data_IF_267520764498
#
_entry.id   IF_267520764498
#
_cell.length_a   1.000
_cell.length_b   1.000
_cell.length_c   1.000
_cell.angle_alpha   90.00
_cell.angle_beta   90.00
_cell.angle_gamma   90.00
#
_symmetry.space_group_name_H-M   'P 1'
#
loop_
_entity.id
_entity.type
_entity.pdbx_description
1 polymer ?
#
# COMPACT_ATOMS: atom_id res chain seq x y z
N UNK A 1 56.83 1.00 -62.57
CA UNK A 1 55.44 2.47 -62.22
C UNK A 1 54.12 1.52 -61.29
N UNK A 2 54.93 1.18 -59.78
CA UNK A 2 53.24 0.59 -59.25
C UNK A 2 52.51 1.18 -58.91
N UNK A 3 51.41 2.37 -58.75
CA UNK A 3 51.16 3.25 -58.01
C UNK A 3 50.28 2.21 -56.81
N UNK A 4 50.62 2.60 -55.76
CA UNK A 4 49.63 1.99 -54.83
C UNK A 4 48.39 2.74 -53.90
N UNK A 5 47.63 2.64 -53.83
CA UNK A 5 45.77 3.10 -53.81
C UNK A 5 46.20 2.65 -51.97
N UNK A 6 46.45 3.40 -51.03
CA UNK A 6 46.60 3.79 -49.74
C UNK A 6 44.75 4.03 -49.43
N UNK A 7 43.65 2.80 -48.81
CA UNK A 7 42.22 2.77 -48.71
C UNK A 7 42.37 3.56 -47.18
N UNK A 8 41.70 4.58 -46.99
CA UNK A 8 41.82 5.19 -45.30
C UNK A 8 40.23 4.62 -45.07
N UNK A 9 40.18 3.41 -44.27
CA UNK A 9 39.06 3.35 -43.78
C UNK A 9 38.69 3.82 -42.71
N UNK A 10 37.65 5.17 -42.72
CA UNK A 10 37.20 6.13 -41.66
C UNK A 10 36.06 5.11 -40.73
N UNK A 11 36.44 5.15 -39.37
CA UNK A 11 36.10 4.31 -38.69
C UNK A 11 35.12 5.16 -37.92
N UNK A 12 33.35 5.55 -38.17
CA UNK A 12 33.38 6.05 -37.84
C UNK A 12 32.33 5.68 -35.66
N UNK A 13 33.23 5.98 -34.93
CA UNK A 13 32.44 5.69 -33.48
C UNK A 13 31.52 7.09 -33.43
N UNK A 14 30.25 6.12 -33.70
CA UNK A 14 28.50 6.53 -33.10
C UNK A 14 29.25 6.82 -31.67
N UNK A 15 29.21 7.81 -31.10
CA UNK A 15 29.21 7.82 -29.38
C UNK A 15 27.96 8.07 -29.37
N UNK A 16 27.44 7.07 -28.85
CA UNK A 16 25.66 7.41 -28.15
C UNK A 16 25.63 8.36 -26.73
N UNK A 17 26.06 9.26 -27.04
CA UNK A 17 25.89 9.97 -25.67
C UNK A 17 24.38 9.88 -24.93
N UNK A 18 24.75 8.89 -23.79
CA UNK A 18 23.68 8.73 -22.95
C UNK A 18 22.66 10.11 -22.67
N UNK A 19 22.28 10.82 -23.22
CA UNK A 19 21.17 11.85 -22.38
C UNK A 19 20.69 11.37 -21.19
N UNK A 20 21.57 12.03 -19.94
CA UNK A 20 20.64 11.34 -18.90
C UNK A 20 19.39 11.77 -19.12
N UNK A 21 18.08 10.77 -18.44
CA UNK A 21 17.15 10.76 -18.62
C UNK A 21 16.62 12.32 -17.49
N UNK A 22 15.99 13.04 -18.12
CA UNK A 22 15.61 13.77 -17.87
C UNK A 22 14.04 13.73 -17.03
N UNK A 23 14.00 14.45 -15.66
CA UNK A 23 12.84 14.21 -14.70
C UNK A 23 11.64 14.40 -15.81
N UNK A 24 10.59 13.51 -15.46
CA UNK A 24 9.74 14.61 -15.98
C UNK A 24 8.97 15.96 -15.75
N UNK A 25 9.08 16.77 -17.28
CA UNK A 25 8.87 18.19 -16.56
C UNK A 25 7.55 18.61 -15.46
N UNK A 26 8.40 19.00 -14.26
CA UNK A 26 7.66 19.84 -13.31
C UNK A 26 7.36 19.13 -12.01
N UNK A 27 7.48 17.87 -12.25
CA UNK A 27 7.19 16.36 -11.03
C UNK A 27 7.81 16.80 -10.09
N UNK A 28 7.19 16.85 -9.05
CA UNK A 28 7.51 16.84 -7.11
C UNK A 28 7.90 16.36 -6.50
N UNK A 29 8.37 15.46 -5.94
CA UNK A 29 7.64 14.56 -4.77
C UNK A 29 7.40 15.44 -3.37
N UNK A 30 6.36 14.42 -2.77
CA UNK A 30 5.50 15.42 -1.87
C UNK A 30 6.05 15.13 -0.73
N UNK A 31 6.86 14.70 -0.62
CA UNK A 31 8.07 14.44 0.49
C UNK A 31 9.36 14.92 0.21
N UNK A 32 9.76 15.68 0.51
CA UNK A 32 10.72 16.79 -0.09
C UNK A 32 12.13 16.76 0.67
N UNK A 33 12.04 15.48 1.93
CA UNK A 33 12.95 14.84 2.68
C UNK A 33 13.29 13.88 2.18
N UNK A 34 12.69 13.12 1.77
CA UNK A 34 12.95 11.63 1.19
C UNK A 34 12.74 11.68 -0.62
N UNK A 35 12.78 12.60 -1.40
CA UNK A 35 12.46 12.86 -2.85
C UNK A 35 12.39 11.27 -3.47
N UNK A 36 11.36 11.97 -4.72
CA UNK A 36 11.51 10.40 -5.70
C UNK A 36 11.89 11.79 -6.74
N UNK A 37 12.48 10.78 -8.06
CA UNK A 37 12.61 11.57 -9.35
C UNK A 37 12.11 10.31 -9.91
N UNK A 38 11.07 11.13 -10.53
CA UNK A 38 10.46 10.50 -12.03
C UNK A 38 10.65 10.76 -13.26
N UNK A 39 11.45 9.86 -13.61
CA UNK A 39 12.00 10.04 -15.09
C UNK A 39 11.36 9.24 -16.29
N UNK A 40 9.61 8.97 -16.34
CA UNK A 40 8.98 8.72 -17.07
C UNK A 40 8.55 6.78 -17.14
N UNK A 41 9.80 6.13 -17.19
CA UNK A 41 9.76 4.40 -17.50
C UNK A 41 10.53 4.66 -16.01
N UNK A 42 11.16 4.85 -15.28
CA UNK A 42 11.60 4.80 -14.02
C UNK A 42 11.43 5.62 -13.31
N UNK A 43 11.27 5.33 -12.25
CA UNK A 43 12.15 6.06 -11.12
C UNK A 43 13.41 6.31 -10.12
N UNK A 44 14.11 7.22 -9.45
CA UNK A 44 15.21 7.01 -8.63
C UNK A 44 14.62 7.44 -6.94
N UNK A 45 14.63 6.14 -6.22
CA UNK A 45 14.66 6.30 -5.00
C UNK A 45 15.85 5.92 -4.11
N UNK A 46 16.47 6.69 -3.38
CA UNK A 46 17.09 6.59 -2.07
C UNK A 46 18.36 6.09 -3.11
N UNK A 47 19.05 6.59 -4.31
CA UNK A 47 20.34 6.36 -5.06
C UNK A 47 20.06 4.98 -5.87
N UNK A 48 18.53 4.24 -5.41
CA UNK A 48 18.40 3.23 -6.78
C UNK A 48 17.59 3.98 -7.55
N UNK A 49 17.93 3.32 -9.08
CA UNK A 49 16.86 3.30 -10.39
C UNK A 49 15.98 1.74 -10.40
N UNK A 50 14.61 1.98 -10.06
CA UNK A 50 13.49 1.01 -10.41
C UNK A 50 13.51 1.11 -11.88
N UNK A 51 13.56 0.36 -12.62
CA UNK A 51 12.77 0.30 -13.84
C UNK A 51 11.71 0.07 -13.89
N UNK A 52 10.33 0.56 -14.77
CA UNK A 52 9.18 -0.29 -14.55
C UNK A 52 8.56 -0.82 -15.46
N UNK A 53 7.75 -1.65 -15.56
CA UNK A 53 7.54 -3.06 -16.08
C UNK A 53 6.05 -3.56 -16.07
N UNK A 54 5.88 -4.84 -16.30
CA UNK A 54 4.82 -5.48 -16.43
C UNK A 54 4.21 -5.78 -15.12
N UNK A 55 5.07 -6.03 -14.46
CA UNK A 55 5.67 -6.47 -12.94
C UNK A 55 6.32 -5.64 -12.22
N UNK A 56 6.15 -4.05 -12.20
CA UNK A 56 6.80 -3.19 -11.69
C UNK A 56 5.80 -2.14 -11.96
N UNK A 57 5.07 -1.46 -11.05
CA UNK A 57 4.05 -0.44 -11.25
C UNK A 57 4.64 0.89 -10.43
N UNK A 58 4.61 2.36 -10.57
CA UNK A 58 4.42 3.26 -9.81
C UNK A 58 3.64 3.83 -9.92
N UNK A 59 2.95 4.22 -8.95
CA UNK A 59 1.66 4.97 -8.25
C UNK A 59 2.38 6.72 -7.46
N UNK A 60 1.42 7.41 -7.86
CA UNK A 60 1.25 8.55 -7.15
C UNK A 60 0.08 9.34 -7.17
N UNK A 61 -0.30 10.12 -6.82
CA UNK A 61 -1.45 10.44 -6.35
C UNK A 61 -1.74 11.89 -6.56
N UNK A 62 0.02 12.59 -7.39
CA UNK A 62 -0.21 13.67 -7.54
C UNK A 62 -0.63 14.17 -9.01
N UNK A 63 -0.34 12.40 -9.76
CA UNK A 63 0.05 12.83 -11.39
C UNK A 63 -1.14 12.90 -11.96
N UNK A 64 -0.82 13.61 -12.82
CA UNK A 64 -2.16 14.11 -13.93
C UNK A 64 -2.97 12.65 -15.15
N UNK A 65 -3.68 13.07 -14.70
CA UNK A 65 -4.40 11.66 -16.04
C UNK A 65 -3.61 11.98 -17.07
N UNK A 66 -3.41 12.92 -17.74
CA UNK A 66 -1.99 13.10 -18.81
C UNK A 66 -0.69 12.78 -18.93
N UNK A 67 -0.20 12.80 -17.52
CA UNK A 67 0.86 11.89 -17.29
C UNK A 67 0.90 10.39 -17.25
N UNK A 68 0.15 9.67 -16.68
CA UNK A 68 -0.64 8.30 -16.50
C UNK A 68 -0.97 7.70 -17.61
N UNK A 69 -1.37 8.49 -18.68
CA UNK A 69 -1.70 7.61 -19.83
C UNK A 69 -0.68 7.93 -20.86
N UNK A 70 0.34 8.93 -20.44
CA UNK A 70 1.50 8.42 -21.48
C UNK A 70 2.62 7.67 -21.33
N UNK A 71 2.81 6.53 -19.57
CA UNK A 71 3.60 5.67 -18.99
C UNK A 71 2.67 4.29 -18.50
N UNK A 72 2.54 3.19 -19.67
CA UNK A 72 1.87 2.55 -18.99
C UNK A 72 1.98 1.77 -17.48
N UNK A 73 3.25 1.72 -17.29
CA UNK A 73 2.91 1.11 -15.41
C UNK A 73 3.08 2.04 -14.33
N UNK A 74 2.42 3.40 -14.68
CA UNK A 74 2.51 4.41 -13.96
C UNK A 74 1.03 4.65 -13.80
N UNK A 75 0.41 5.27 -12.43
CA UNK A 75 -0.78 5.18 -12.02
C UNK A 75 -1.09 6.60 -11.16
N UNK A 76 -2.35 7.60 -11.44
CA UNK A 76 -2.62 7.85 -9.82
C UNK A 76 -3.51 7.69 -9.06
N UNK A 77 -4.01 6.43 -9.31
CA UNK A 77 -4.86 5.78 -8.67
C UNK A 77 -4.82 4.38 -7.91
N UNK A 78 -4.92 3.51 -6.68
CA UNK A 78 -4.30 2.78 -6.88
C UNK A 78 -5.43 1.15 -6.99
N UNK A 79 -6.56 1.87 -6.91
CA UNK A 79 -7.43 1.04 -7.34
C UNK A 79 -7.58 0.70 -8.90
N UNK A 80 -6.84 2.16 -9.85
CA UNK A 80 -6.49 1.42 -11.72
C UNK A 80 -5.80 0.81 -11.44
N UNK A 81 -4.37 0.74 -10.96
CA UNK A 81 -3.72 0.21 -10.88
C UNK A 81 -3.26 -1.35 -10.42
N UNK A 82 -4.14 -1.21 -9.14
CA UNK A 82 -4.91 -3.25 -9.40
C UNK A 82 -5.87 -3.91 -10.44
N UNK A 83 -6.39 -3.03 -11.49
CA UNK A 83 -6.73 -3.99 -12.51
C UNK A 83 -5.96 -4.30 -13.43
N UNK A 84 -4.66 -4.00 -13.33
CA UNK A 84 -3.60 -4.35 -13.60
C UNK A 84 -2.83 -5.23 -13.34
N UNK A 85 -3.06 -5.44 -12.09
CA UNK A 85 -1.81 -6.15 -11.58
C UNK A 85 -2.05 -7.73 -11.91
N UNK A 86 -0.62 -8.15 -12.31
CA UNK A 86 -0.75 -9.69 -12.94
C UNK A 86 0.33 -10.50 -11.91
N UNK A 87 0.09 -11.96 -11.98
CA UNK A 87 0.29 -12.82 -10.96
C UNK A 87 1.31 -12.78 -10.95
N UNK A 88 2.63 -12.77 -9.64
CA UNK A 88 3.99 -12.96 -9.18
C UNK A 88 4.15 -14.09 -8.80
N UNK A 89 5.28 -14.45 -8.90
CA UNK A 89 5.82 -15.75 -8.21
C UNK A 89 7.14 -15.29 -7.15
N UNK A 90 7.55 -16.29 -6.52
CA UNK A 90 8.45 -16.27 -5.30
C UNK A 90 9.84 -15.26 -5.98
N UNK A 91 10.15 -15.82 -7.01
CA UNK A 91 11.21 -15.29 -7.72
C UNK A 91 10.87 -13.88 -8.31
N UNK A 92 10.20 -13.88 -8.94
CA UNK A 92 9.77 -13.03 -9.59
C UNK A 92 7.95 -12.16 -9.55
N UNK A 93 8.52 -11.39 -7.71
CA UNK A 93 7.04 -10.75 -7.34
C UNK A 93 6.64 -10.23 -8.52
N UNK A 94 5.03 -9.43 -8.52
CA UNK A 94 4.45 -8.26 -8.58
C UNK A 94 4.93 -6.75 -7.90
N UNK A 95 5.50 -5.91 -8.27
CA UNK A 95 6.06 -4.74 -7.37
C UNK A 95 5.29 -3.75 -7.71
N UNK A 96 4.42 -2.83 -6.33
CA UNK A 96 4.23 -1.97 -6.44
C UNK A 96 4.77 -0.82 -5.58
N UNK A 97 5.26 0.13 -6.14
CA UNK A 97 5.67 1.49 -5.74
C UNK A 97 4.82 2.09 -5.57
N UNK A 98 5.02 2.65 -4.07
CA UNK A 98 3.28 4.02 -3.83
C UNK A 98 3.79 5.32 -3.27
N UNK A 99 4.22 6.09 -4.34
CA UNK A 99 4.38 7.47 -3.42
C UNK A 99 3.75 7.91 -2.35
N UNK A 100 4.33 9.08 -1.53
CA UNK A 100 3.82 9.87 -0.34
C UNK A 100 2.19 10.17 -0.87
N UNK A 101 1.51 9.76 -0.38
CA UNK A 101 -0.31 10.02 -0.79
C UNK A 101 -1.26 9.72 0.06
N UNK A 102 -2.36 9.89 0.25
CA UNK A 102 -3.38 9.45 0.56
C UNK A 102 -4.31 8.88 -0.59
N UNK A 103 -4.58 7.64 -0.38
CA UNK A 103 -5.14 6.85 -1.85
C UNK A 103 -6.39 6.22 -0.98
N UNK A 104 -7.52 6.48 -1.77
CA UNK A 104 -8.77 6.26 -0.94
C UNK A 104 -9.54 5.19 -1.77
N UNK A 105 -9.20 3.96 -1.16
CA UNK A 105 -9.78 2.69 -1.32
C UNK A 105 -11.32 2.53 -2.24
N UNK A 106 -11.99 3.03 -1.28
CA UNK A 106 -13.39 3.29 -1.70
C UNK A 106 -13.76 5.18 -1.53
N UNK A 107 -14.41 5.42 -2.67
CA UNK A 107 -14.47 7.06 -2.49
C UNK A 107 -15.24 7.64 -1.43
N UNK A 108 -15.10 7.95 -0.22
CA UNK A 108 -15.29 8.52 1.05
C UNK A 108 -16.70 9.22 0.86
N UNK A 109 -16.82 10.22 -0.21
CA UNK A 109 -18.14 11.53 -0.33
C UNK A 109 -18.83 10.70 -1.47
N UNK A 110 -18.36 9.31 -1.91
CA UNK A 110 -19.91 8.57 -2.39
C UNK A 110 -21.19 8.24 -1.63
N UNK A 111 -22.12 8.59 -1.56
CA UNK A 111 -23.38 8.29 -0.74
C UNK A 111 -24.08 6.94 -0.91
N UNK A 112 -23.43 6.21 -1.84
CA UNK A 112 -24.33 4.85 -1.82
C UNK A 112 -23.58 3.95 -1.30
N UNK A 113 -24.31 3.34 -0.46
CA UNK A 113 -24.15 2.64 0.46
C UNK A 113 -23.75 0.86 0.08
N UNK A 114 -22.64 0.46 0.54
CA UNK A 114 -21.80 -0.95 -0.10
C UNK A 114 -22.79 -2.11 0.34
N UNK A 115 -23.29 -3.07 -0.57
CA UNK A 115 -23.85 -4.33 -0.02
C UNK A 115 -22.93 -4.93 -0.58
N UNK A 116 -22.75 -5.76 0.31
CA UNK A 116 -21.91 -7.67 0.22
C UNK A 116 -22.95 -8.49 -1.02
N UNK A 117 -22.16 -8.90 -1.79
CA UNK A 117 -23.23 -9.70 -2.76
C UNK A 117 -23.55 -11.41 -2.22
N UNK A 118 -24.81 -11.43 -2.28
CA UNK A 118 -25.02 -12.79 -2.10
C UNK A 118 -25.40 -13.07 -0.34
N UNK A 119 -25.57 -11.69 0.53
CA UNK A 119 -25.74 -11.41 2.12
C UNK A 119 -24.06 -11.44 2.55
N UNK A 120 -22.78 -11.33 1.61
CA UNK A 120 -21.60 -10.77 2.38
C UNK A 120 -21.19 -9.99 2.95
N UNK A 121 -20.33 -9.78 3.60
CA UNK A 121 -19.40 -8.75 3.45
C UNK A 121 -19.11 -8.12 2.68
N UNK A 122 -19.01 -6.30 2.45
CA UNK A 122 -19.10 -5.59 1.34
C UNK A 122 -17.31 -5.61 1.38
N UNK A 123 -16.63 -5.71 0.34
CA UNK A 123 -15.15 -5.02 0.73
C UNK A 123 -14.85 -3.60 -0.73
N UNK A 124 -13.76 -3.02 0.20
CA UNK A 124 -14.00 -2.02 -1.25
C UNK A 124 -13.04 -2.61 -2.00
N UNK A 125 -12.04 -3.27 -2.17
CA UNK A 125 -11.00 -3.77 -3.17
C UNK A 125 -10.75 -5.42 -3.07
N UNK A 126 -11.00 -6.13 -4.20
CA UNK A 126 -10.40 -7.38 -4.13
C UNK A 126 -9.54 -7.27 -4.69
N UNK A 127 -8.25 -8.38 -4.00
CA UNK A 127 -6.82 -7.96 -4.86
C UNK A 127 -7.04 -9.74 -4.96
N UNK A 128 -6.72 -10.33 -6.15
CA UNK A 128 -6.31 -11.70 -6.31
C UNK A 128 -4.81 -11.23 -7.05
N UNK A 129 -3.93 -11.29 -6.62
CA UNK A 129 -2.39 -11.32 -6.96
C UNK A 129 -1.56 -11.78 -5.75
N UNK A 130 -1.35 -13.04 -6.42
CA UNK A 130 -0.20 -13.73 -5.71
C UNK A 130 1.03 -13.37 -6.04
N UNK A 131 1.83 -13.53 -4.91
CA UNK A 131 3.09 -12.61 -4.93
C UNK A 131 2.89 -11.45 -5.16
N UNK A 132 2.18 -10.19 -4.52
CA UNK A 132 2.03 -8.97 -4.93
C UNK A 132 2.92 -8.22 -3.39
N UNK A 133 3.71 -7.58 -3.83
CA UNK A 133 4.52 -7.10 -2.95
C UNK A 133 4.36 -5.53 -3.20
N UNK A 134 3.48 -4.65 -2.26
CA UNK A 134 3.31 -3.29 -2.04
C UNK A 134 4.30 -2.49 -1.25
N UNK A 135 5.19 -0.96 -1.82
CA UNK A 135 6.14 -0.77 -0.97
C UNK A 135 5.78 0.75 -1.05
N UNK A 136 5.96 1.34 -0.07
CA UNK A 136 5.69 2.44 0.24
C UNK A 136 6.73 3.31 -0.02
N UNK A 137 7.12 4.12 -0.74
CA UNK A 137 8.66 5.12 -1.25
C UNK A 137 8.47 6.45 -0.02
N UNK A 138 8.78 5.88 1.30
CA UNK A 138 8.95 6.51 2.37
C UNK A 138 9.58 5.73 3.13
N UNK A 139 10.34 6.25 4.78
CA UNK A 139 10.62 6.01 5.79
C UNK A 139 10.05 6.64 6.76
N UNK A 140 8.83 6.69 6.63
CA UNK A 140 7.44 7.06 7.53
C UNK A 140 6.79 6.81 6.68
N UNK A 141 5.77 5.71 7.66
CA UNK A 141 4.88 4.68 6.89
C UNK A 141 3.46 5.54 6.97
N UNK A 142 3.66 6.78 7.61
CA UNK A 142 2.28 8.03 7.55
C UNK A 142 2.67 8.83 6.60
N UNK A 143 3.19 9.03 5.66
CA UNK A 143 3.34 9.40 4.23
C UNK A 143 2.68 8.96 3.26
N UNK A 144 2.09 7.28 3.63
CA UNK A 144 2.12 6.38 2.23
C UNK A 144 0.56 5.89 2.49
N UNK A 145 -0.55 6.56 2.48
CA UNK A 145 -1.68 6.10 3.49
C UNK A 145 -2.99 5.18 2.28
N UNK A 146 -3.11 4.26 2.45
CA UNK A 146 -4.23 3.34 1.81
C UNK A 146 -5.56 3.30 2.69
N UNK A 147 -6.18 4.03 2.01
CA UNK A 147 -7.65 4.88 3.19
C UNK A 147 -8.92 4.31 3.02
N UNK A 148 -9.86 4.22 3.85
CA UNK A 148 -11.49 3.95 3.69
C UNK A 148 -11.55 4.53 4.72
N UNK A 149 -13.16 4.90 4.49
CA UNK A 149 -14.51 5.54 5.48
C UNK A 149 -15.50 5.31 5.58
N UNK A 150 -15.33 3.93 5.52
CA UNK A 150 -16.96 3.06 5.66
C UNK A 150 -16.44 1.90 6.73
N UNK A 151 -17.76 1.90 7.60
CA UNK A 151 -18.44 0.75 8.53
C UNK A 151 -19.65 0.53 8.31
N UNK A 152 -19.88 -0.68 10.00
CA UNK A 152 -21.37 -0.89 9.93
C UNK A 152 -21.78 0.30 10.00
N UNK A 153 -23.15 -0.22 9.42
CA UNK A 153 -24.14 1.25 9.23
C UNK A 153 -23.73 2.59 8.69
N UNK A 154 -22.24 3.03 8.75
CA UNK A 154 -21.94 4.06 8.30
C UNK A 154 -21.52 3.90 6.45
N UNK A 155 -22.33 3.62 5.82
CA UNK A 155 -21.94 3.56 4.19
C UNK A 155 -21.65 2.07 3.79
N UNK A 156 -22.27 0.89 4.98
CA UNK A 156 -22.44 -0.19 4.42
C UNK A 156 -23.67 -0.81 5.13
N UNK A 157 -23.65 -1.81 4.58
CA UNK A 157 -24.90 -2.89 5.05
C UNK A 157 -23.74 -4.12 5.96
N UNK A 158 -23.97 -4.42 6.98
CA UNK A 158 -23.17 -4.96 8.08
C UNK A 158 -21.68 -4.77 7.79
N UNK A 159 -20.80 -5.43 7.87
CA UNK A 159 -19.52 -4.71 8.50
C UNK A 159 -18.97 -4.55 6.69
N UNK A 160 -17.99 -4.36 7.02
CA UNK A 160 -17.26 -3.46 5.70
C UNK A 160 -15.53 -3.93 5.95
N UNK A 161 -14.79 -4.45 5.19
CA UNK A 161 -13.58 -4.48 4.84
C UNK A 161 -12.94 -3.61 3.37
N UNK A 162 -11.68 -3.04 4.14
CA UNK A 162 -11.47 -2.01 3.35
C UNK A 162 -10.61 -2.91 1.96
N UNK A 163 -9.78 -4.00 2.50
CA UNK A 163 -9.55 -5.17 1.36
C UNK A 163 -9.60 -6.34 1.49
N UNK A 164 -9.79 -7.36 0.27
CA UNK A 164 -9.74 -8.64 0.35
C UNK A 164 -8.49 -9.52 -0.56
N UNK A 165 -7.46 -10.05 0.12
CA UNK A 165 -6.31 -10.08 -0.49
C UNK A 165 -6.41 -11.66 -0.73
N UNK A 166 -6.14 -11.84 -1.78
CA UNK A 166 -6.15 -13.52 -2.44
C UNK A 166 -4.83 -13.68 -3.09
N UNK A 167 -4.11 -14.66 -2.57
CA UNK A 167 -2.88 -15.58 -3.19
C UNK A 167 -1.72 -15.30 -2.39
N UNK A 168 -1.05 -16.27 -2.09
CA UNK A 168 0.28 -16.39 -1.32
C UNK A 168 1.24 -15.49 -1.73
N UNK A 169 2.37 -15.24 -0.37
CA UNK A 169 3.40 -14.12 -0.84
C UNK A 169 3.02 -12.91 -0.78
N UNK A 170 2.21 -12.53 -0.01
CA UNK A 170 1.38 -10.78 0.27
C UNK A 170 3.31 -9.84 0.75
N UNK A 171 3.39 -9.54 0.06
CA UNK A 171 4.46 -8.51 1.34
C UNK A 171 3.92 -7.03 1.27
N UNK A 172 4.12 -6.52 2.45
CA UNK A 172 3.47 -4.94 2.59
C UNK A 172 4.76 -4.21 3.33
N UNK A 173 5.13 -3.07 2.54
CA UNK A 173 6.14 -2.44 3.86
C UNK A 173 6.10 -0.95 3.52
N UNK A 174 6.26 -0.45 4.06
CA UNK A 174 6.36 1.08 4.80
C UNK A 174 5.11 1.80 4.32
N UNK A 175 4.01 1.68 4.44
CA UNK A 175 3.06 2.33 4.58
C UNK A 175 2.27 2.08 5.48
N UNK A 176 0.47 3.10 5.82
CA UNK A 176 -0.44 2.58 6.36
C UNK A 176 -1.64 2.17 5.77
N UNK A 177 -2.41 1.28 6.35
CA UNK A 177 -3.25 0.70 6.21
C UNK A 177 -4.76 1.25 6.78
N UNK A 178 -5.52 1.62 6.47
CA UNK A 178 -6.48 2.66 7.49
C UNK A 178 -7.97 2.49 7.02
N UNK A 179 -8.67 2.31 7.97
CA UNK A 179 -10.40 3.08 8.23
C UNK A 179 -10.46 3.85 9.09
N UNK A 180 -10.90 4.97 8.13
CA UNK A 180 -11.12 6.24 9.06
C UNK A 180 -12.03 6.31 9.24
N UNK A 181 -13.24 5.53 9.16
CA UNK A 181 -14.64 5.80 9.71
C UNK A 181 -15.12 6.62 11.40
N UNK A 182 -14.41 5.70 12.16
CA UNK A 182 -14.04 6.13 13.31
C UNK A 182 -13.22 6.93 13.83
N UNK A 183 -12.03 7.33 13.25
CA UNK A 183 -10.85 7.95 13.69
C UNK A 183 -10.59 8.85 12.10
N UNK A 184 -9.90 10.41 13.07
CA UNK A 184 -9.80 11.80 12.27
C UNK A 184 -8.47 10.95 11.00
N UNK A 185 -8.42 11.04 9.73
CA UNK A 185 -6.93 10.94 8.99
C UNK A 185 -6.35 12.24 9.03
N UNK A 186 -5.28 12.12 9.56
CA UNK A 186 -4.07 13.38 9.79
C UNK A 186 -2.82 13.22 8.63
N UNK A 187 -2.68 14.09 7.45
CA UNK A 187 -1.56 13.56 6.92
C UNK A 187 -0.48 14.99 7.06
N UNK A 188 0.45 14.38 7.28
CA UNK A 188 1.61 15.07 7.56
C UNK A 188 2.24 16.11 6.46
N UNK A 189 2.16 15.86 5.48
CA UNK A 189 2.81 16.48 4.37
C UNK A 189 2.35 17.45 3.50
N UNK A 190 0.19 17.17 3.81
CA UNK A 190 -0.52 18.00 2.81
C UNK A 190 -1.98 18.02 4.10
N UNK A 191 -2.29 18.79 4.34
CA UNK A 191 -3.38 18.77 5.28
C UNK A 191 -4.58 18.74 5.15
N UNK A 192 -4.85 19.60 3.51
CA UNK A 192 -5.77 19.12 2.64
C UNK A 192 -6.11 17.81 2.37
N UNK A 193 -5.06 17.13 2.87
CA UNK A 193 -5.40 15.07 2.15
C UNK A 193 -6.08 14.90 3.57
N UNK A 194 -6.18 15.23 4.77
CA UNK A 194 -6.75 14.86 6.05
C UNK A 194 -8.12 14.79 5.74
N UNK A 195 -8.57 13.94 6.65
CA UNK A 195 -10.34 14.21 6.58
C UNK A 195 -10.69 13.66 7.93
N UNK A 196 -11.97 14.42 8.66
CA UNK A 196 -12.14 13.96 10.18
C UNK A 196 -13.00 12.65 9.47
N UNK A 197 -13.25 11.93 11.10
CA UNK A 197 -13.62 10.88 11.10
C UNK A 197 -15.65 10.99 10.51
N UNK A 198 -15.82 10.00 9.52
CA UNK A 198 -17.01 9.91 9.15
C UNK A 198 -18.15 10.17 10.30
N UNK A 199 -18.30 9.25 11.56
CA UNK A 199 -18.80 9.42 12.74
C UNK A 199 -17.94 9.63 14.10
N UNK A 200 -18.56 9.70 15.33
CA UNK A 200 -18.17 9.47 16.38
C UNK A 200 -18.21 7.54 17.41
N UNK A 201 -19.51 7.45 17.14
CA UNK A 201 -19.65 6.61 17.56
C UNK A 201 -19.07 5.12 17.01
N UNK A 202 -18.47 4.12 17.67
CA UNK A 202 -17.05 3.05 17.19
C UNK A 202 -18.24 1.96 16.71
N UNK A 203 -18.05 1.64 15.59
CA UNK A 203 -18.33 0.65 14.11
C UNK A 203 -17.60 -0.02 13.81
N UNK A 204 -18.04 -1.17 13.58
CA UNK A 204 -17.09 -2.35 12.70
C UNK A 204 -16.85 -1.54 11.48
N UNK A 205 -15.19 -1.30 11.34
CA UNK A 205 -14.30 -0.49 10.04
C UNK A 205 -13.61 -2.15 9.86
N UNK A 206 -13.66 -2.72 8.84
CA UNK A 206 -12.53 -3.72 8.86
C UNK A 206 -11.02 -2.93 7.52
N UNK A 207 -9.91 -3.35 8.48
CA UNK A 207 -9.06 -3.08 7.48
C UNK A 207 -8.64 -3.75 6.30
N UNK A 208 -8.44 -5.56 6.85
CA UNK A 208 -7.62 -6.57 5.25
C UNK A 208 -8.16 -7.79 5.91
N UNK A 209 -9.18 -8.53 4.93
CA UNK A 209 -8.24 -9.68 5.08
C UNK A 209 -7.64 -10.60 3.76
N UNK A 210 -6.76 -11.41 4.36
CA UNK A 210 -5.84 -12.24 3.38
C UNK A 210 -5.93 -13.79 3.45
N UNK A 211 -6.10 -14.59 2.60
CA UNK A 211 -6.78 -15.91 2.02
C UNK A 211 -5.33 -16.63 1.52
N UNK A 212 -4.16 -16.70 1.89
CA UNK A 212 -2.72 -16.69 1.49
C UNK A 212 -1.82 -16.96 2.83
N UNK A 213 -0.26 -17.54 1.82
CA UNK A 213 0.43 -18.32 3.03
C UNK A 213 1.43 -17.19 2.61
N UNK A 214 2.68 -17.07 3.77
CA UNK A 214 3.57 -16.61 3.64
C UNK A 214 4.05 -14.97 3.79
N UNK A 215 3.00 -13.99 4.56
CA UNK A 215 2.69 -13.13 4.64
C UNK A 215 3.40 -12.19 5.47
N UNK A 216 4.27 -11.28 4.20
CA UNK A 216 5.08 -10.26 5.47
C UNK A 216 4.44 -9.02 5.60
N UNK A 217 4.31 -8.16 6.72
CA UNK A 217 3.79 -6.92 6.87
C UNK A 217 5.10 -6.20 7.21
N UNK A 218 5.98 -5.37 7.02
CA UNK A 218 6.81 -4.95 7.80
C UNK A 218 7.01 -3.76 7.81
N UNK A 219 7.05 -2.85 8.98
CA UNK A 219 6.90 -1.01 9.48
C UNK A 219 5.23 -0.87 8.34
N UNK A 220 4.35 -1.19 8.94
CA UNK A 220 3.06 -1.00 8.26
C UNK A 220 2.15 -0.53 9.34
N UNK A 221 1.19 0.49 9.61
CA UNK A 221 0.52 0.94 10.27
C UNK A 221 -0.96 -0.05 10.32
N UNK A 222 -1.44 -0.40 11.20
CA UNK A 222 -2.95 -0.38 11.29
C UNK A 222 -3.95 0.55 11.73
N UNK A 223 -4.60 1.09 11.33
CA UNK A 223 -5.62 1.63 11.67
C UNK A 223 -7.14 1.39 11.99
N UNK A 224 -7.44 1.52 12.67
CA UNK A 224 -8.92 1.09 13.05
C UNK A 224 -9.08 1.32 14.23
N UNK A 225 -10.67 1.78 14.35
CA UNK A 225 -11.13 1.87 15.87
C UNK A 225 -11.75 0.36 16.65
N UNK A 226 -12.52 -0.54 15.60
CA UNK A 226 -13.15 -1.57 16.11
C UNK A 226 -12.95 -2.51 14.64
N UNK A 227 -12.68 -3.69 15.65
CA UNK A 227 -12.37 -5.18 14.43
C UNK A 227 -11.58 -4.94 13.49
N UNK A 228 -10.37 -4.14 13.98
CA UNK A 228 -9.32 -3.92 12.87
C UNK A 228 -9.07 -5.14 11.74
N UNK A 229 -8.76 -6.46 12.05
CA UNK A 229 -8.48 -7.20 11.22
C UNK A 229 -7.05 -7.17 9.95
N UNK A 230 -6.20 -6.90 10.62
CA UNK A 230 -4.94 -7.05 10.15
C UNK A 230 -4.33 -8.23 9.53
N UNK A 231 -4.66 -7.89 7.87
CA UNK A 231 -4.51 -9.08 7.38
C UNK A 231 -4.97 -10.14 7.80
N UNK A 232 -6.20 -10.14 8.06
CA UNK A 232 -6.65 -11.45 8.75
C UNK A 232 -7.03 -12.57 8.18
N UNK A 233 -7.07 -13.98 8.86
CA UNK A 233 -7.35 -15.07 7.78
C UNK A 233 -5.95 -15.95 6.85
N UNK A 234 -4.84 -14.72 6.98
CA UNK A 234 -3.26 -15.38 6.75
C UNK A 234 -3.29 -16.65 6.96
N UNK A 235 -2.56 -17.38 6.88
CA UNK A 235 -2.14 -18.79 7.28
C UNK A 235 -0.71 -18.77 8.16
N UNK A 236 0.57 -18.17 7.33
CA UNK A 236 1.61 -17.51 8.16
C UNK A 236 1.96 -16.17 7.91
N UNK A 237 1.69 -15.58 9.08
CA UNK A 237 2.25 -14.07 8.82
C UNK A 237 3.13 -13.29 9.66
N UNK A 238 4.00 -12.70 9.37
CA UNK A 238 4.90 -12.14 10.17
C UNK A 238 5.13 -10.85 9.77
N UNK A 239 4.16 -9.84 11.05
CA UNK A 239 4.14 -8.47 11.19
C UNK A 239 5.62 -7.86 12.22
N UNK A 240 6.63 -7.36 11.40
CA UNK A 240 7.85 -6.65 11.51
C UNK A 240 7.91 -4.98 11.82
N UNK A 241 7.65 -4.33 12.97
CA UNK A 241 7.95 -3.16 12.84
C UNK A 241 7.00 -2.44 13.04
N UNK A 242 5.32 -3.32 12.93
CA UNK A 242 4.18 -2.67 12.64
C UNK A 242 3.68 -1.89 13.95
N UNK A 243 3.03 -0.96 13.54
CA UNK A 243 2.15 -0.39 14.37
C UNK A 243 0.40 -0.47 14.22
N UNK A 244 -0.04 -0.74 15.18
CA UNK A 244 -1.71 -1.01 15.31
C UNK A 244 -2.03 -0.37 16.78
N UNK A 245 -3.37 0.27 15.92
CA UNK A 245 -4.19 0.99 16.75
C UNK A 245 -5.66 0.99 16.19
N UNK A 246 -6.30 0.07 17.76
CA UNK A 246 -7.62 0.01 17.62
C UNK A 246 -8.33 -0.45 18.63
N UNK A 247 -9.66 -0.63 18.84
CA UNK A 247 -10.03 -0.49 20.09
C UNK A 247 -10.63 -1.91 20.54
N UNK A 248 -11.70 -2.95 20.59
CA UNK A 248 -11.43 -4.17 20.56
C UNK A 248 -11.32 -4.76 19.72
N UNK A 249 -11.52 -6.33 19.53
CA UNK A 249 -11.37 -7.46 18.65
C UNK A 249 -10.39 -7.28 17.43
N UNK A 250 -9.36 -6.23 17.61
CA UNK A 250 -8.63 -6.17 16.92
C UNK A 250 -7.25 -6.65 16.03
N UNK A 251 -7.64 -7.95 16.45
CA UNK A 251 -6.40 -8.92 16.49
C UNK A 251 -7.07 -10.16 16.88
N UNK A 252 -6.89 -11.21 15.32
CA UNK A 252 -7.19 -11.92 15.16
C UNK A 252 -6.61 -13.18 14.63
N UNK A 253 -6.84 -14.50 14.93
CA UNK A 253 -5.67 -15.74 14.56
C UNK A 253 -4.49 -16.07 14.78
N UNK A 254 -3.51 -16.34 13.55
CA UNK A 254 -2.34 -16.53 14.13
C UNK A 254 -1.33 -15.43 13.25
N UNK A 255 -0.45 -15.18 14.40
CA UNK A 255 0.71 -14.14 13.15
C UNK A 255 1.93 -14.24 14.73
N UNK A 256 3.20 -14.10 14.08
CA UNK A 256 4.06 -13.55 14.46
C UNK A 256 4.36 -11.89 15.01
N UNK A 257 4.58 -11.47 16.17
CA UNK A 257 4.69 -10.15 15.90
C UNK A 257 6.01 -9.25 16.55
N UNK A 258 6.70 -9.19 15.70
CA UNK A 258 8.59 -8.75 16.14
C UNK A 258 8.39 -7.61 16.16
N UNK A 259 8.90 -6.70 17.26
CA UNK A 259 8.93 -5.50 17.73
C UNK A 259 8.30 -4.36 17.20
N UNK A 260 6.78 -4.91 17.35
CA UNK A 260 5.78 -4.45 17.12
C UNK A 260 5.68 -3.07 18.41
N UNK A 261 4.57 -2.33 17.70
CA UNK A 261 3.72 -1.58 18.54
C UNK A 261 2.30 -1.50 18.90
N UNK A 262 1.86 -1.75 19.37
CA UNK A 262 0.20 -2.47 19.92
C UNK A 262 -0.47 -1.42 20.75
N UNK A 263 -1.46 -0.09 20.02
CA UNK A 263 -2.34 0.42 20.88
C UNK A 263 -3.84 0.08 20.91
N UNK A 264 -3.82 -0.31 22.04
CA UNK A 264 -5.74 -0.54 22.35
C UNK A 264 -6.18 0.49 23.77
N UNK A 265 -7.65 0.95 22.97
CA UNK A 265 -8.63 1.83 23.40
C UNK A 265 -9.13 1.00 24.49
N UNK A 266 -9.70 0.10 24.13
CA UNK A 266 -10.49 -1.27 24.68
C UNK A 266 -9.45 -2.11 25.34
N UNK A 267 -10.50 -3.21 26.37
CA UNK A 267 -10.20 -4.04 26.76
C UNK A 267 -9.98 -5.57 26.62
N UNK A 268 -9.90 -5.44 25.30
CA UNK A 268 -10.39 -7.01 24.47
C UNK A 268 -9.77 -6.89 22.95
N UNK A 269 -8.57 -6.86 23.26
CA UNK A 269 -7.42 -6.96 22.04
C UNK A 269 -7.55 -7.66 20.65
N UNK A 270 -8.29 -9.20 21.47
CA UNK A 270 -7.96 -10.19 20.78
C UNK A 270 -9.56 -10.59 20.35
N UNK A 271 -10.01 -10.61 19.02
CA UNK A 271 -11.65 -11.90 19.11
C UNK A 271 -11.03 -13.19 19.39
N UNK A 272 -10.65 -13.64 18.68
CA UNK A 272 -9.77 -15.39 18.82
C UNK A 272 -8.67 -15.69 18.51
N UNK A 273 -7.97 -16.54 18.94
CA UNK A 273 -6.91 -17.05 18.61
C UNK A 273 -6.53 -18.40 19.12
N UNK A 274 -7.84 -19.19 18.00
CA UNK A 274 -7.72 -20.93 18.09
C UNK A 274 -7.50 -21.09 16.81
N UNK A 275 -6.74 -20.04 16.29
CA UNK A 275 -6.34 -20.88 14.63
C UNK A 275 -4.88 -21.33 14.33
N UNK A 276 -3.98 -20.80 15.36
CA UNK A 276 -2.87 -21.32 15.56
C UNK A 276 -1.91 -20.56 16.58
N UNK A 277 -2.72 -19.45 17.34
CA UNK A 277 -2.27 -18.77 18.45
C UNK A 277 -1.07 -17.28 17.55
N UNK A 278 -1.39 -16.85 18.66
CA UNK A 278 0.14 -15.67 18.27
C UNK A 278 1.41 -15.27 19.29
N UNK A 279 1.97 -14.77 18.77
CA UNK A 279 3.43 -14.72 19.08
C UNK A 279 4.18 -13.16 19.04
N UNK A 280 4.20 -12.88 20.50
CA UNK A 280 5.01 -11.48 20.50
C UNK A 280 6.11 -11.35 21.13
N UNK A 281 6.89 -11.05 20.29
CA UNK A 281 8.39 -11.13 20.45
C UNK A 281 8.74 -9.51 20.53
N UNK A 282 9.70 -9.08 21.50
CA UNK A 282 10.05 -7.66 21.60
C UNK A 282 9.15 -7.04 21.09
N UNK A 283 7.81 -6.89 21.49
CA UNK A 283 6.78 -6.19 21.33
C UNK A 283 5.58 -5.35 22.34
N UNK A 284 5.57 -3.90 22.14
CA UNK A 284 4.58 -3.45 23.92
C UNK A 284 3.61 -3.06 23.13
N UNK A 285 2.74 -3.41 24.38
CA UNK A 285 1.54 -2.95 24.19
C UNK A 285 0.75 -1.78 25.46
N UNK A 286 0.03 -0.90 24.50
CA UNK A 286 -0.38 0.09 25.48
C UNK A 286 -2.07 0.12 25.45
N UNK A 287 -2.26 0.18 26.76
CA UNK A 287 -3.88 0.02 26.80
C UNK A 287 -3.91 2.11 26.83
N UNK A 288 -4.56 2.64 26.53
CA UNK A 288 -5.38 3.87 26.15
C UNK A 288 -6.61 3.98 27.06
N UNK A 289 -7.39 5.52 27.15
CA UNK A 289 -8.33 5.78 27.91
C UNK A 289 -8.88 7.14 26.52
N UNK A 290 -9.91 6.73 26.00
CA UNK A 290 -10.20 7.81 25.45
C UNK A 290 -11.09 8.96 26.07
#
# INVERSE_FOLDING_TARGET
MKTQFCSFLLCWIIFCEFLPAQSVCGYRSLDVTNPIEFLGNQILYEGKEIELGEKTFFIDGQLSDEVTARYPFVFNSFNEAAKAFVAGTEAEPMKVYIAPYVYWIDNPDDPQVRVGKDGKEPFGLVVKCPYLHLVGLTKNPENVVLASSRGQTQGAVGNFTMFDFWGDGLSVKNLTMGNYCNVDLEFPLKKELGRKKRMSAITQAHVAYCHGDKIVAENVRFISRLNMNPLNGAKRILFYKCYMESTDDALTGTGVYLNCTLKFYGQKPFWRTDMGGAVFLNSDFYVCHD
#
